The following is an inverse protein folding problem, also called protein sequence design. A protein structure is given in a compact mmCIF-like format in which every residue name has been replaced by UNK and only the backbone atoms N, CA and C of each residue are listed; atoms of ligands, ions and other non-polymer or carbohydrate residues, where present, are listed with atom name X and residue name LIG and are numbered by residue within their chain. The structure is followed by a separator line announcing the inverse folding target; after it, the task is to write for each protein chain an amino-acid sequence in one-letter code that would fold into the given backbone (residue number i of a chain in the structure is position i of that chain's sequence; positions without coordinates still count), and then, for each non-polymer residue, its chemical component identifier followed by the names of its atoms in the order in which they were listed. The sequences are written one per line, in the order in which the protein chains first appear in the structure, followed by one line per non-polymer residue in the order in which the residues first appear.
data_IF_455439000707
#
_entry.id   IF_455439000707
#
_cell.length_a   1.000
_cell.length_b   1.000
_cell.length_c   1.000
_cell.angle_alpha   90.00
_cell.angle_beta   90.00
_cell.angle_gamma   90.00
#
_symmetry.space_group_name_H-M   'P 1'
#
loop_
_entity.id
_entity.type
_entity.pdbx_description
1 polymer ?
#
# COMPACT_ATOMS: atom_id res chain seq x y z
N UNK A 1 3.36 2.57 18.06
CA UNK A 1 4.07 4.18 17.53
C UNK A 1 4.63 5.19 18.80
N UNK A 2 5.45 5.95 18.93
CA UNK A 2 5.12 6.95 19.87
C UNK A 2 3.89 7.62 20.26
N UNK A 3 3.69 8.29 20.92
CA UNK A 3 2.59 8.99 21.39
C UNK A 3 1.58 10.06 20.33
N UNK A 4 2.89 10.65 19.73
CA UNK A 4 2.40 11.63 19.06
C UNK A 4 2.76 11.38 17.09
N UNK A 5 2.68 10.03 16.99
CA UNK A 5 3.17 9.06 15.52
C UNK A 5 1.87 8.56 15.22
N UNK A 6 1.37 8.38 13.70
CA UNK A 6 0.21 7.46 13.53
C UNK A 6 0.45 7.69 11.82
N UNK A 7 0.25 6.41 11.12
CA UNK A 7 0.79 6.67 9.79
C UNK A 7 -0.65 7.66 9.27
N UNK A 8 0.09 7.89 8.14
CA UNK A 8 -0.86 8.96 7.08
C UNK A 8 -1.69 8.16 6.77
N UNK A 9 -1.74 6.70 6.24
CA UNK A 9 -2.97 6.45 5.97
C UNK A 9 -4.03 6.79 6.42
N UNK A 10 -3.72 6.13 8.35
CA UNK A 10 -4.94 6.83 9.69
C UNK A 10 -5.96 8.18 9.07
N UNK A 11 -4.85 9.22 9.29
CA UNK A 11 -5.61 10.09 8.66
C UNK A 11 -6.15 10.73 7.32
N UNK A 12 -5.75 10.19 6.34
CA UNK A 12 -6.59 9.83 4.84
C UNK A 12 -7.89 9.43 5.24
N UNK A 13 -7.59 8.33 6.22
CA UNK A 13 -8.82 7.45 6.58
C UNK A 13 -10.24 7.94 7.66
N UNK A 14 -9.33 8.94 7.73
CA UNK A 14 -10.24 10.09 9.07
C UNK A 14 -10.36 9.41 10.17
N UNK A 15 -9.71 8.69 10.70
CA UNK A 15 -9.44 8.15 12.25
C UNK A 15 -8.59 8.78 12.97
N UNK A 16 -7.78 9.41 12.62
CA UNK A 16 -6.88 10.45 13.71
C UNK A 16 -6.69 11.63 12.99
N UNK A 17 -7.09 12.50 14.30
CA UNK A 17 -7.02 13.92 13.71
C UNK A 17 -5.58 14.63 13.80
N UNK A 18 -4.77 15.14 12.99
CA UNK A 18 -3.44 16.01 13.54
C UNK A 18 -3.35 17.07 14.28
N UNK A 19 -2.70 17.60 15.20
CA UNK A 19 -2.46 18.96 15.47
C UNK A 19 -2.24 20.09 14.29
N UNK A 20 -1.73 21.04 14.45
CA UNK A 20 -1.80 22.10 13.51
C UNK A 20 0.01 22.00 12.96
N UNK A 21 0.82 21.62 13.46
CA UNK A 21 2.04 21.47 12.48
C UNK A 21 2.50 20.17 12.45
N UNK A 22 2.36 19.48 10.98
CA UNK A 22 2.65 18.02 11.08
C UNK A 22 3.65 17.81 10.35
N UNK A 23 4.59 17.09 10.88
CA UNK A 23 6.07 16.54 9.59
C UNK A 23 5.67 14.86 9.42
N UNK A 24 5.90 14.99 8.26
CA UNK A 24 5.24 13.35 7.09
C UNK A 24 6.65 13.02 6.68
N UNK A 25 6.99 11.68 7.08
CA UNK A 25 8.12 11.12 6.89
C UNK A 25 7.52 10.17 5.77
N UNK A 26 8.31 10.09 4.54
CA UNK A 26 8.25 10.04 3.21
C UNK A 26 7.77 10.20 2.05
N UNK A 27 8.22 11.07 1.20
CA UNK A 27 7.92 11.71 0.01
C UNK A 27 7.32 10.63 -1.25
N UNK A 28 7.13 9.77 -1.13
CA UNK A 28 6.30 8.96 -2.28
C UNK A 28 5.08 9.30 -2.29
N UNK A 29 3.86 8.80 -2.94
CA UNK A 29 2.31 9.17 -3.30
C UNK A 29 1.71 9.73 -2.31
N UNK A 30 1.83 8.57 -1.54
CA UNK A 30 0.90 8.76 -0.09
C UNK A 30 1.04 9.78 1.11
N UNK A 31 2.69 10.02 0.94
CA UNK A 31 3.20 10.70 1.55
C UNK A 31 2.73 12.46 1.09
N UNK A 32 3.49 12.68 -0.31
CA UNK A 32 2.90 14.23 -1.04
C UNK A 32 1.19 14.27 -0.89
N UNK A 33 0.70 13.28 -1.46
CA UNK A 33 -0.68 13.71 -1.37
C UNK A 33 -1.15 13.98 0.19
N UNK A 34 -0.60 13.49 1.19
CA UNK A 34 -0.98 14.04 2.55
C UNK A 34 -0.41 15.39 2.56
N UNK A 35 0.76 15.54 2.05
CA UNK A 35 1.23 16.93 2.50
C UNK A 35 0.16 18.19 1.48
N UNK A 36 -0.38 17.88 0.38
CA UNK A 36 -0.65 18.67 -0.61
C UNK A 36 -2.24 18.92 0.36
N UNK A 37 -3.07 17.76 0.76
CA UNK A 37 -4.11 18.20 1.86
C UNK A 37 -4.29 18.48 2.53
N UNK A 38 -3.55 18.10 3.55
CA UNK A 38 -3.11 18.77 4.99
C UNK A 38 -2.96 20.80 4.54
N UNK A 39 -2.03 20.88 3.64
CA UNK A 39 -1.60 21.91 3.37
C UNK A 39 -2.97 23.09 2.76
N UNK A 40 -3.56 22.71 1.65
CA UNK A 40 -4.91 23.17 1.81
C UNK A 40 -6.17 23.36 2.44
N UNK A 41 -5.62 22.43 3.54
CA UNK A 41 -6.54 22.52 4.99
C UNK A 41 -6.04 23.77 5.86
N UNK A 42 -4.61 24.36 5.43
CA UNK A 42 -3.94 25.55 6.35
C UNK A 42 -3.12 24.64 7.56
N UNK A 43 -2.79 23.87 7.45
CA UNK A 43 -1.84 23.24 8.41
C UNK A 43 -0.54 23.33 7.63
N UNK A 44 0.13 23.73 8.80
CA UNK A 44 1.81 23.73 8.31
C UNK A 44 2.53 22.43 8.16
N UNK A 45 3.20 22.11 7.45
CA UNK A 45 3.36 20.99 6.87
C UNK A 45 4.98 20.79 6.13
N UNK A 46 5.62 20.25 7.36
CA UNK A 46 7.42 19.71 6.71
C UNK A 46 7.35 18.09 6.54
N UNK A 47 7.70 18.06 4.92
CA UNK A 47 7.80 16.86 4.34
C UNK A 47 9.13 16.67 4.09
N UNK A 48 9.50 15.12 4.96
CA UNK A 48 11.24 14.53 4.90
C UNK A 48 11.39 13.22 3.66
N UNK A 49 12.17 13.25 2.75
CA UNK A 49 11.99 12.58 1.94
C UNK A 49 13.97 12.37 2.08
N UNK A 50 14.21 11.25 2.29
CA UNK A 50 15.67 10.56 1.85
C UNK A 50 16.47 10.42 0.82
N UNK A 51 15.83 10.34 -0.25
CA UNK A 51 16.04 10.59 -1.90
C UNK A 51 16.43 12.02 -1.68
N UNK A 52 16.63 12.32 -3.22
CA UNK A 52 17.08 13.80 -3.81
C UNK A 52 16.16 14.60 -4.18
N UNK A 53 14.99 14.03 -4.92
CA UNK A 53 13.52 14.48 -4.99
C UNK A 53 12.56 13.59 -4.37
N UNK A 54 11.33 14.09 -4.23
CA UNK A 54 10.14 13.81 -3.94
C UNK A 54 9.70 13.04 -5.22
N UNK A 55 8.95 12.10 -4.80
CA UNK A 55 8.01 11.32 -6.40
C UNK A 55 9.20 10.62 -6.79
N UNK A 56 10.91 10.24 -6.85
CA UNK A 56 11.39 9.68 -7.27
C UNK A 56 11.25 8.28 -7.64
N UNK A 57 10.26 7.61 -6.87
CA UNK A 57 10.66 6.02 -7.10
C UNK A 57 8.87 5.81 -7.17
N UNK A 58 7.94 6.74 -7.35
CA UNK A 58 6.37 6.54 -7.27
C UNK A 58 6.06 5.76 -8.89
N UNK A 59 7.19 5.81 -9.76
CA UNK A 59 6.99 5.19 -11.03
C UNK A 59 5.58 5.98 -11.70
N UNK A 60 4.95 7.08 -11.35
CA UNK A 60 3.68 7.82 -11.86
C UNK A 60 3.94 7.71 -13.14
N UNK A 61 2.43 8.33 -13.75
CA UNK A 61 2.68 8.66 -15.24
C UNK A 61 3.31 10.36 -14.59
N UNK A 62 3.86 10.69 -15.88
CA UNK A 62 4.46 12.14 -16.26
C UNK A 62 3.71 13.41 -15.41
N UNK A 63 2.20 13.02 -16.13
CA UNK A 63 1.43 14.64 -15.78
C UNK A 63 1.58 14.28 -14.42
N UNK A 64 0.94 13.00 -13.64
CA UNK A 64 0.74 13.34 -12.12
C UNK A 64 1.73 13.64 -11.32
N UNK A 65 2.85 13.31 -11.41
CA UNK A 65 4.22 13.82 -11.09
C UNK A 65 4.46 14.76 -11.21
N UNK A 66 4.41 15.67 -11.88
CA UNK A 66 4.32 17.02 -12.31
C UNK A 66 3.41 17.82 -11.54
N UNK A 67 1.93 17.60 -11.93
CA UNK A 67 1.35 17.89 -11.17
C UNK A 67 1.45 17.63 -9.52
N UNK A 68 1.91 16.76 -9.01
CA UNK A 68 2.04 17.03 -7.06
C UNK A 68 3.31 17.56 -6.97
N UNK A 69 4.03 17.98 -8.13
CA UNK A 69 5.35 18.74 -7.77
C UNK A 69 4.64 20.19 -7.80
N UNK A 70 4.21 20.41 -8.89
CA UNK A 70 3.82 21.79 -8.98
C UNK A 70 2.44 22.34 -8.08
N UNK A 71 1.87 21.51 -7.24
CA UNK A 71 1.20 21.62 -5.99
C UNK A 71 2.03 21.57 -4.92
N UNK A 72 2.83 20.84 -4.68
CA UNK A 72 3.85 20.84 -3.18
C UNK A 72 4.53 22.57 -3.13
N UNK A 73 4.95 22.62 -4.59
CA UNK A 73 5.36 24.01 -4.72
C UNK A 73 4.41 25.41 -4.11
N UNK A 74 3.84 25.29 -4.51
CA UNK A 74 2.47 26.30 -4.49
C UNK A 74 1.67 26.16 -3.40
N UNK A 75 1.66 25.34 -2.85
CA UNK A 75 0.88 24.71 -1.28
C UNK A 75 2.83 25.53 0.00
N UNK A 76 1.98 25.69 1.33
CA UNK A 76 2.62 26.13 1.91
C UNK A 76 3.90 24.91 3.14
N UNK A 77 4.58 23.88 1.97
CA UNK A 77 4.78 22.84 2.26
C UNK A 77 6.19 23.11 2.42
N UNK A 78 6.96 22.62 3.39
CA UNK A 78 8.46 22.73 3.40
C UNK A 78 8.77 21.78 3.11
N UNK A 79 9.88 21.40 2.32
CA UNK A 79 10.45 19.95 1.50
C UNK A 79 11.89 19.89 2.04
N UNK A 80 12.04 19.09 2.72
CA UNK A 80 13.29 18.62 3.30
C UNK A 80 13.66 17.16 2.21
N UNK A 81 14.61 17.10 0.91
CA UNK A 81 14.92 16.01 0.49
C UNK A 81 16.39 15.82 0.89
N UNK A 82 16.85 14.66 0.48
CA UNK A 82 18.23 14.04 1.18
C UNK A 82 18.40 14.31 2.44
N UNK A 83 16.90 14.02 3.19
CA UNK A 83 16.85 14.46 4.75
C UNK A 83 16.80 12.61 5.22
N UNK A 84 16.92 12.05 6.02
CA UNK A 84 16.78 10.74 6.75
C UNK A 84 16.45 11.26 8.33
N UNK A 85 15.11 11.01 8.54
CA UNK A 85 14.73 10.91 9.57
C UNK A 85 14.99 10.04 10.87
N UNK A 86 15.51 9.81 11.65
CA UNK A 86 16.63 9.18 12.80
C UNK A 86 15.77 8.92 14.13
N UNK A 87 14.87 10.04 14.42
CA UNK A 87 14.04 9.49 15.61
C UNK A 87 13.08 10.98 15.72
N UNK A 88 11.86 10.23 15.94
CA UNK A 88 10.36 10.84 16.70
C UNK A 88 10.72 10.81 18.16
N UNK A 89 10.35 11.94 18.66
CA UNK A 89 10.50 11.74 20.18
C UNK A 89 9.89 12.71 21.03
N UNK A 90 8.81 12.91 21.74
CA UNK A 90 8.97 14.31 22.80
C UNK A 90 8.20 15.39 21.77
N UNK A 91 7.28 15.33 20.92
CA UNK A 91 7.20 16.20 19.54
C UNK A 91 7.59 16.83 18.79
N UNK A 92 9.58 16.10 18.81
CA UNK A 92 10.00 16.57 18.21
C UNK A 92 10.42 15.88 16.95
N UNK A 93 10.95 16.03 15.47
CA UNK A 93 11.71 14.61 14.90
C UNK A 93 13.43 15.27 15.14
N UNK A 94 14.16 13.96 14.83
CA UNK A 94 15.60 14.22 14.49
C UNK A 94 15.56 13.54 13.30
N UNK A 95 16.81 14.84 12.72
CA UNK A 95 16.51 13.99 10.75
C UNK A 95 18.00 14.84 10.76
N UNK A 96 19.15 14.05 9.96
CA UNK A 96 20.09 14.13 9.24
C UNK A 96 19.64 14.89 8.09
N UNK A 97 20.47 16.35 7.70
CA UNK A 97 20.20 17.27 6.37
C UNK A 97 21.20 16.56 5.66
N UNK A 98 20.75 17.39 4.47
CA UNK A 98 21.71 17.14 3.20
C UNK A 98 22.73 17.60 3.42
N UNK A 99 23.32 18.16 4.05
CA UNK A 99 24.74 18.87 4.68
C UNK A 99 25.31 17.63 6.07
N UNK A 100 24.34 16.52 6.05
CA UNK A 100 25.28 15.53 6.91
C UNK A 100 25.14 16.16 8.47
N UNK A 101 24.19 17.19 8.71
CA UNK A 101 24.14 17.30 10.21
C UNK A 101 22.77 17.29 10.89
N UNK A 102 23.04 16.78 12.10
CA UNK A 102 22.06 16.31 12.83
C UNK A 102 21.21 17.96 13.14
N UNK A 103 19.74 17.75 12.87
CA UNK A 103 18.78 19.03 12.53
C UNK A 103 17.73 18.30 13.80
N UNK A 104 16.75 19.21 14.02
CA UNK A 104 15.41 18.95 15.50
C UNK A 104 14.59 19.74 14.79
N UNK A 105 13.20 18.82 14.88
CA UNK A 105 12.41 19.80 14.12
C UNK A 105 10.79 19.62 14.90
N UNK A 106 10.25 20.57 15.95
CA UNK A 106 9.08 20.66 16.89
C UNK A 106 8.02 20.41 15.64
N UNK A 107 7.64 19.31 16.26
CA UNK A 107 6.00 19.16 15.62
C UNK A 107 4.79 18.54 16.47
N UNK A 108 3.05 18.93 16.23
CA UNK A 108 2.35 18.44 17.19
C UNK A 108 2.16 17.04 16.70
N UNK A 109 2.67 16.58 15.08
CA UNK A 109 1.87 15.65 14.90
C UNK A 109 2.74 15.16 14.01
N UNK A 110 3.15 13.49 13.68
CA UNK A 110 4.34 12.95 12.97
C UNK A 110 3.31 11.91 12.10
N UNK A 111 3.20 12.00 10.31
CA UNK A 111 2.76 10.96 9.91
C UNK A 111 3.63 10.04 9.08
N UNK A 112 3.06 8.95 9.28
CA UNK A 112 4.39 7.93 8.70
C UNK A 112 3.88 7.51 7.11
N UNK A 113 4.63 7.61 6.45
CA UNK A 113 4.52 7.97 4.97
C UNK A 113 5.60 6.30 3.82
N UNK A 114 6.38 6.37 4.63
CA UNK A 114 7.47 5.68 4.30
C UNK A 114 7.35 4.13 3.38
N UNK A 115 6.00 3.90 3.49
CA UNK A 115 5.76 2.67 2.80
C UNK A 115 4.91 1.75 3.07
N UNK A 116 4.45 0.46 2.37
CA UNK A 116 3.44 -0.35 3.21
C UNK A 116 3.87 -1.71 3.48
N UNK A 117 3.70 -2.99 3.60
CA UNK A 117 4.40 -3.87 3.92
C UNK A 117 3.07 -5.35 3.58
N UNK A 118 3.66 -6.54 3.15
CA UNK A 118 2.29 -7.29 3.00
C UNK A 118 1.60 -7.84 3.93
N UNK A 119 0.69 -8.21 3.79
CA UNK A 119 -0.16 -8.62 5.41
C UNK A 119 -0.61 -9.86 4.24
N UNK A 120 0.28 -10.98 4.69
CA UNK A 120 -0.12 -12.33 3.82
C UNK A 120 -0.17 -13.31 5.30
N UNK A 121 -0.64 -12.85 6.68
CA UNK A 121 -0.74 -13.95 7.51
C UNK A 121 -1.92 -15.12 7.38
N UNK A 122 -2.50 -14.73 6.55
CA UNK A 122 -3.71 -16.00 6.26
C UNK A 122 -3.21 -17.28 5.18
N UNK A 123 -1.87 -17.09 4.66
CA UNK A 123 -1.31 -17.66 3.34
C UNK A 123 -1.13 -19.02 3.86
N UNK A 124 -0.51 -19.53 4.35
CA UNK A 124 0.03 -20.52 5.11
C UNK A 124 -1.54 -21.56 5.65
N UNK A 125 -1.86 -20.75 6.31
CA UNK A 125 -3.59 -21.82 6.90
C UNK A 125 -4.47 -21.82 6.00
N UNK A 126 -4.71 -21.16 4.36
CA UNK A 126 -4.87 -21.39 3.58
C UNK A 126 -4.30 -22.87 2.40
N UNK A 127 -3.13 -22.19 2.59
CA UNK A 127 -2.70 -23.63 1.31
C UNK A 127 -2.51 -25.14 2.47
N UNK A 128 -2.36 -25.20 3.52
CA UNK A 128 -3.29 -26.16 4.69
C UNK A 128 -3.96 -26.79 4.35
N UNK A 129 -5.21 -25.79 4.41
CA UNK A 129 -6.70 -26.21 4.46
C UNK A 129 -6.78 -26.33 3.11
N UNK A 130 -6.55 -26.03 2.07
CA UNK A 130 -6.68 -26.15 0.02
C UNK A 130 -5.73 -26.98 -0.23
N UNK A 131 -4.56 -27.88 0.43
CA UNK A 131 -3.82 -28.16 -1.00
C UNK A 131 -3.05 -27.60 -1.98
N UNK A 132 -2.61 -26.50 -1.50
CA UNK A 132 -1.89 -25.46 -2.34
C UNK A 132 -2.81 -24.83 -3.59
N UNK A 133 -3.64 -24.81 -3.70
CA UNK A 133 -4.76 -24.79 -4.17
C UNK A 133 -5.51 -23.09 -3.95
N UNK A 134 -4.98 -22.40 -3.00
CA UNK A 134 -5.11 -20.49 -2.61
C UNK A 134 -4.36 -19.87 -3.66
N UNK A 135 -4.31 -18.56 -3.47
CA UNK A 135 -4.15 -17.92 -4.59
C UNK A 135 -3.71 -16.24 -3.70
N UNK A 136 -2.70 -16.30 -3.51
CA UNK A 136 -1.79 -14.81 -2.94
C UNK A 136 -2.08 -13.79 -3.97
N UNK A 137 -2.61 -12.77 -4.25
CA UNK A 137 -2.54 -12.00 -5.12
C UNK A 137 -2.86 -10.39 -4.43
N UNK A 138 -2.60 -9.23 -5.32
CA UNK A 138 -2.40 -8.13 -4.84
C UNK A 138 -1.54 -7.43 -3.89
N UNK A 139 -2.12 -6.88 -2.55
CA UNK A 139 -1.15 -6.02 -1.88
C UNK A 139 -0.43 -7.20 -0.49
N UNK A 140 -1.03 -8.47 -0.31
CA UNK A 140 -1.04 -9.26 0.26
C UNK A 140 0.27 -10.09 -0.24
N UNK A 141 0.38 -10.26 -2.03
CA UNK A 141 1.55 -10.65 -2.23
C UNK A 141 2.32 -9.97 -2.15
N UNK A 142 2.10 -8.53 -2.33
CA UNK A 142 3.06 -7.40 -2.47
C UNK A 142 2.34 -6.06 -2.60
N UNK A 143 2.77 -5.04 -1.98
CA UNK A 143 2.46 -3.72 -2.11
C UNK A 143 2.67 -3.09 -3.49
N UNK A 144 2.30 -2.85 -4.29
CA UNK A 144 1.82 -2.13 -5.45
C UNK A 144 1.34 -0.93 -5.36
N UNK A 145 0.73 -0.81 -6.51
CA UNK A 145 0.00 0.33 -7.11
C UNK A 145 -1.44 -0.56 -7.46
N UNK A 146 -2.58 -0.02 -7.22
CA UNK A 146 -3.94 -0.58 -7.79
C UNK A 146 -4.40 -1.04 -8.86
N UNK A 147 -3.31 -0.51 -9.51
CA UNK A 147 -3.54 -1.75 -11.40
C UNK A 147 -2.83 -2.51 -11.17
N UNK A 148 -2.06 -2.85 -10.32
CA UNK A 148 -1.48 -4.44 -9.72
C UNK A 148 -2.35 -5.26 -9.71
N UNK A 149 -2.98 -4.89 -8.33
CA UNK A 149 -4.10 -5.31 -7.54
C UNK A 149 -5.32 -6.25 -8.40
N UNK A 150 -5.96 -4.87 -9.64
CA UNK A 150 -6.81 -5.41 -10.43
C UNK A 150 -6.18 -6.14 -12.04
N UNK A 151 -5.01 -6.18 -12.00
CA UNK A 151 -4.11 -7.35 -12.77
C UNK A 151 -4.44 -8.41 -12.90
N UNK A 152 -3.52 -8.19 -11.16
CA UNK A 152 -3.39 -9.67 -10.90
C UNK A 152 -4.92 -10.95 -10.39
N UNK A 153 -5.87 -9.75 -9.61
CA UNK A 153 -7.32 -10.23 -9.88
C UNK A 153 -7.81 -11.20 -11.01
N UNK A 154 -7.90 -9.96 -12.13
CA UNK A 154 -8.57 -10.74 -12.92
C UNK A 154 -7.52 -11.64 -14.06
N UNK A 155 -5.90 -11.26 -13.90
CA UNK A 155 -5.48 -12.62 -14.26
C UNK A 155 -5.93 -14.13 -13.73
N UNK A 156 -6.16 -14.01 -12.88
CA UNK A 156 -5.91 -15.32 -11.79
C UNK A 156 -7.28 -15.72 -12.14
N UNK A 157 -8.12 -14.94 -11.92
CA UNK A 157 -9.96 -15.79 -12.44
C UNK A 157 -9.79 -16.27 -13.22
N UNK A 158 -8.62 -15.99 -14.35
CA UNK A 158 -8.96 -16.62 -15.97
C UNK A 158 -8.17 -17.47 -16.25
N UNK A 159 -6.87 -17.88 -15.56
CA UNK A 159 -6.51 -19.47 -15.28
C UNK A 159 -6.68 -20.34 -14.74
N UNK A 160 -7.87 -19.43 -13.54
CA UNK A 160 -8.68 -20.71 -12.68
C UNK A 160 -10.08 -21.44 -13.37
N UNK A 161 -10.48 -20.22 -14.47
CA UNK A 161 -10.86 -20.91 -15.40
C UNK A 161 -10.54 -21.74 -16.72
N UNK A 162 -9.49 -21.75 -16.97
CA UNK A 162 -9.20 -22.41 -17.81
C UNK A 162 -8.48 -24.02 -17.11
N UNK A 163 -7.76 -23.58 -15.93
CA UNK A 163 -8.05 -25.63 -15.12
C UNK A 163 -8.94 -25.87 -15.20
N UNK A 164 -10.17 -24.97 -14.66
CA UNK A 164 -11.36 -25.78 -14.67
C UNK A 164 -12.02 -26.80 -16.03
N UNK A 165 -11.57 -26.27 -16.49
CA UNK A 165 -11.67 -26.47 -18.21
C UNK A 165 -11.04 -28.16 -18.91
N UNK A 166 -10.05 -27.62 -18.59
CA UNK A 166 -9.08 -28.41 -18.75
C UNK A 166 -8.57 -29.73 -17.85
N UNK A 167 -9.39 -29.69 -16.59
CA UNK A 167 -9.64 -30.83 -15.68
C UNK A 167 -11.14 -31.42 -16.32
N UNK A 168 -12.08 -30.25 -16.58
CA UNK A 168 -13.80 -30.78 -17.04
C UNK A 168 -13.24 -32.06 -18.49
N UNK A 169 -12.32 -31.59 -19.38
CA UNK A 169 -11.78 -32.40 -20.43
C UNK A 169 -11.48 -33.97 -19.75
N UNK A 170 -10.53 -33.98 -18.83
CA UNK A 170 -9.85 -35.22 -18.52
C UNK A 170 -10.76 -35.85 -17.43
N UNK A 171 -11.69 -35.20 -17.42
CA UNK A 171 -12.86 -36.10 -16.14
C UNK A 171 -13.72 -36.65 -17.84
N UNK A 172 -13.86 -36.21 -18.46
CA UNK A 172 -15.23 -36.51 -19.65
C UNK A 172 -14.58 -37.43 -20.40
N UNK A 173 -12.76 -37.82 -20.27
CA UNK A 173 -12.36 -39.41 -20.75
C UNK A 173 -12.15 -39.90 -20.05
N UNK A 174 -12.68 -39.83 -18.82
CA UNK A 174 -12.38 -41.32 -17.89
C UNK A 174 -14.41 -41.27 -17.02
N UNK A 175 -15.33 -41.85 -18.15
CA UNK A 175 -16.76 -41.98 -17.41
C UNK A 175 -17.39 -40.91 -17.16
N UNK A 176 -18.47 -40.19 -17.85
CA UNK A 176 -19.34 -39.24 -17.86
C UNK A 176 -20.36 -39.17 -17.83
N UNK A 177 -20.97 -40.04 -16.94
CA UNK A 177 -22.46 -39.57 -15.92
C UNK A 177 -22.80 -38.91 -14.69
N UNK A 178 -23.22 -37.69 -14.92
CA UNK A 178 -24.14 -37.12 -13.73
C UNK A 178 -22.90 -35.21 -13.84
N UNK A 179 -24.48 -34.65 -14.25
CA UNK A 179 -24.71 -33.93 -13.37
C UNK A 179 -24.20 -32.34 -12.97
N UNK A 180 -24.86 -31.26 -14.21
CA UNK A 180 -25.12 -29.74 -13.39
C UNK A 180 -26.03 -29.82 -12.29
N UNK A 181 -25.35 -28.63 -11.66
CA UNK A 181 -25.77 -28.11 -10.26
C UNK A 181 -24.90 -27.53 -9.73
N UNK A 182 -25.42 -26.01 -9.98
CA UNK A 182 -24.78 -24.83 -8.97
C UNK A 182 -24.76 -25.35 -7.80
N UNK A 183 -24.05 -24.95 -6.88
CA UNK A 183 -23.96 -24.26 -5.62
C UNK A 183 -24.65 -25.98 -4.54
N UNK A 184 -23.55 -26.58 -4.18
CA UNK A 184 -23.93 -27.15 -3.14
C UNK A 184 -22.27 -28.13 -2.32
N UNK A 185 -21.99 -28.33 -1.06
CA UNK A 185 -21.10 -28.27 0.06
C UNK A 185 -20.57 -29.70 0.32
N UNK A 186 -20.74 -30.68 -0.66
CA UNK A 186 -20.15 -32.27 -0.40
C UNK A 186 -19.39 -32.74 -1.12
N UNK A 187 -18.88 -32.25 -2.05
CA UNK A 187 -17.58 -33.25 -2.97
C UNK A 187 -16.15 -32.24 -2.32
N UNK A 188 -15.19 -32.91 -1.61
CA UNK A 188 -13.90 -33.08 -1.47
C UNK A 188 -13.09 -32.69 -2.24
N UNK A 189 -13.46 -32.68 -3.74
CA UNK A 189 -12.84 -32.74 -4.88
C UNK A 189 -12.84 -31.72 -5.78
N UNK A 190 -13.24 -30.24 -5.21
CA UNK A 190 -13.85 -29.89 -6.28
C UNK A 190 -12.71 -28.64 -5.40
N UNK A 191 -11.65 -28.39 -6.18
CA UNK A 191 -10.41 -27.26 -5.76
C UNK A 191 -11.27 -25.79 -5.54
N UNK A 192 -11.25 -25.49 -4.44
CA UNK A 192 -12.10 -24.25 -4.12
C UNK A 192 -10.91 -23.40 -4.53
N UNK A 193 -10.60 -22.72 -5.25
CA UNK A 193 -9.07 -21.63 -5.16
C UNK A 193 -9.86 -20.14 -4.55
N UNK A 194 -9.07 -20.02 -3.04
CA UNK A 194 -9.67 -19.04 -2.24
C UNK A 194 -8.38 -17.75 -3.23
N UNK A 195 -8.81 -16.75 -3.45
CA UNK A 195 -8.38 -15.14 -3.63
C UNK A 195 -7.85 -14.75 -2.16
N UNK A 196 -6.78 -14.58 -1.83
CA UNK A 196 -6.52 -13.49 -0.54
C UNK A 196 -5.55 -12.33 -1.28
N UNK A 197 -6.51 -10.83 -0.54
CA UNK A 197 -6.23 -9.67 -0.96
C UNK A 197 -5.47 -8.97 0.11
#
# INVERSE_FOLDING_TARGET
MKENAAFAVDYLNHRVKPGHHVAIIGAGLTGTETACDLAEQGYQVDLFEQLPNILQNANECLNNEQHLKAKVAVDNVTVHTSATVKEVENGQVTYVDNQKRVQTLACDTVLNAIGFQSNDQLSNDLYALFDDHANVIGDALQPRKIMNAIHEGYHTIRTLEQWNSNKTQEIKGADALYLLGFLYPNNKSKACSVVIF
#
